data_IF_957513613728
#
_entry.id   IF_957513613728
#
_cell.length_a   1.000
_cell.length_b   1.000
_cell.length_c   1.000
_cell.angle_alpha   90.00
_cell.angle_beta   90.00
_cell.angle_gamma   90.00
#
_symmetry.space_group_name_H-M   'P 1'
#
loop_
_entity.id
_entity.type
_entity.pdbx_description
1 polymer ?
#
# COMPACT_ATOMS: atom_id res chain seq x y z
N UNK A 1 7.27 0.98 15.51
CA UNK A 1 8.93 0.33 15.63
C UNK A 1 8.61 0.36 17.50
N UNK A 2 9.58 -0.72 17.83
CA UNK A 2 9.61 -0.67 19.47
C UNK A 2 10.19 0.59 20.31
N UNK A 3 10.53 0.26 21.22
CA UNK A 3 10.60 1.67 22.30
C UNK A 3 11.81 2.03 22.07
N UNK A 4 12.97 0.99 21.81
CA UNK A 4 14.51 1.35 21.70
C UNK A 4 14.56 2.10 20.61
N UNK A 5 14.04 1.66 19.37
CA UNK A 5 14.17 2.63 18.34
C UNK A 5 13.70 4.16 18.23
N UNK A 6 12.17 3.87 18.78
CA UNK A 6 12.32 5.67 19.05
C UNK A 6 12.72 6.37 19.50
N UNK A 7 12.96 5.32 20.63
CA UNK A 7 14.30 6.94 21.41
C UNK A 7 15.76 7.19 20.53
N UNK A 8 16.07 6.07 19.84
CA UNK A 8 17.24 6.38 19.32
C UNK A 8 16.67 7.70 18.50
N UNK A 9 15.38 7.18 17.44
CA UNK A 9 15.21 8.51 16.51
C UNK A 9 14.50 10.02 17.64
N UNK A 10 14.09 10.01 18.58
CA UNK A 10 14.25 11.29 18.92
C UNK A 10 15.93 11.51 19.30
N UNK A 11 16.46 10.95 19.86
CA UNK A 11 17.75 11.71 20.12
C UNK A 11 18.50 12.11 18.64
N UNK A 12 18.59 11.06 17.58
CA UNK A 12 18.68 11.39 16.37
C UNK A 12 18.55 13.31 15.53
N UNK A 13 16.91 13.21 16.18
CA UNK A 13 15.87 14.70 15.88
C UNK A 13 17.37 15.99 17.03
N UNK A 14 17.03 15.34 17.83
CA UNK A 14 17.90 16.38 18.82
C UNK A 14 19.16 16.35 19.00
N UNK A 15 20.02 15.55 18.40
CA UNK A 15 21.39 15.92 17.47
C UNK A 15 21.55 16.89 16.38
N UNK A 16 20.33 16.96 15.71
CA UNK A 16 20.46 18.01 14.68
C UNK A 16 19.50 19.44 14.63
N UNK A 17 18.91 19.39 16.62
CA UNK A 17 18.22 20.80 16.57
C UNK A 17 16.98 20.70 16.25
N UNK A 18 16.55 19.63 15.60
CA UNK A 18 15.34 19.38 15.54
C UNK A 18 14.20 19.00 16.56
N UNK A 19 13.35 19.99 16.72
CA UNK A 19 11.93 20.15 17.58
C UNK A 19 11.43 19.00 17.29
N UNK A 20 10.63 17.96 18.21
CA UNK A 20 9.67 17.20 17.79
C UNK A 20 9.00 17.72 19.17
N UNK A 21 7.44 17.63 18.70
CA UNK A 21 6.12 18.04 18.84
C UNK A 21 5.45 17.08 19.14
N UNK A 22 5.33 16.43 20.56
CA UNK A 22 4.32 14.89 20.69
C UNK A 22 3.42 15.78 20.80
N UNK A 23 1.92 14.48 20.22
CA UNK A 23 0.88 14.80 20.69
C UNK A 23 0.17 16.08 20.57
N UNK A 24 0.66 16.90 19.55
CA UNK A 24 0.61 17.87 18.35
C UNK A 24 -0.58 17.73 17.98
N UNK A 25 -1.72 17.61 18.16
CA UNK A 25 -2.65 17.41 16.57
C UNK A 25 -2.42 18.55 15.74
N UNK A 26 -2.55 18.87 14.77
CA UNK A 26 -2.60 19.74 14.06
C UNK A 26 -4.00 20.07 13.37
N UNK A 27 -5.00 21.24 13.53
CA UNK A 27 -6.54 21.04 13.33
C UNK A 27 -6.53 21.86 12.35
N UNK A 28 -5.73 23.11 12.46
CA UNK A 28 -5.85 24.35 11.17
C UNK A 28 -4.49 24.93 11.13
N UNK A 29 -4.24 25.10 9.93
CA UNK A 29 -2.92 25.86 9.24
C UNK A 29 -3.19 27.27 8.51
N UNK A 30 -3.28 28.17 9.42
CA UNK A 30 -3.32 30.06 9.05
C UNK A 30 -1.96 30.19 8.28
N UNK A 31 -2.16 30.59 6.95
CA UNK A 31 -0.70 31.03 6.23
C UNK A 31 0.14 30.08 7.07
N UNK A 32 1.52 30.50 7.34
CA UNK A 32 2.77 29.79 7.96
C UNK A 32 2.54 29.41 9.79
N UNK A 33 1.01 29.38 9.88
CA UNK A 33 0.84 29.14 11.36
C UNK A 33 -0.04 28.13 11.58
N UNK A 34 0.59 26.75 12.35
CA UNK A 34 -0.28 25.53 12.60
C UNK A 34 -0.34 25.79 14.36
N UNK A 35 -1.63 25.88 14.36
CA UNK A 35 -2.25 25.43 15.23
C UNK A 35 -2.87 24.12 15.89
N UNK A 36 -2.56 23.83 17.33
CA UNK A 36 -2.94 22.30 17.44
C UNK A 36 -4.16 22.37 18.28
N UNK A 37 -4.96 21.01 18.11
CA UNK A 37 -5.97 20.67 19.20
C UNK A 37 -5.79 21.30 20.77
N UNK A 38 -4.68 21.52 20.98
CA UNK A 38 -4.16 21.69 22.86
C UNK A 38 -4.16 23.69 22.90
N UNK A 39 -4.06 24.36 21.49
CA UNK A 39 -3.97 25.53 21.60
C UNK A 39 -2.75 25.85 21.29
N UNK A 40 -1.53 25.33 21.50
CA UNK A 40 -0.20 25.80 21.30
C UNK A 40 0.11 26.47 19.51
N UNK A 41 0.41 26.93 19.16
CA UNK A 41 0.75 27.69 18.11
C UNK A 41 2.12 27.85 17.21
N UNK A 42 2.56 27.21 15.98
CA UNK A 42 3.66 26.97 15.60
C UNK A 42 4.40 27.47 14.66
N UNK A 43 4.86 28.52 14.13
CA UNK A 43 5.43 29.56 13.11
C UNK A 43 5.99 28.53 12.06
N UNK A 44 5.82 28.58 11.05
CA UNK A 44 7.11 27.75 10.43
C UNK A 44 7.22 28.49 9.00
N UNK A 45 8.06 28.60 8.37
CA UNK A 45 8.18 29.70 6.91
C UNK A 45 8.07 28.37 5.74
N UNK A 46 8.27 27.35 6.09
CA UNK A 46 7.56 26.09 5.30
C UNK A 46 6.94 25.39 5.81
N UNK A 47 5.89 24.23 5.59
CA UNK A 47 5.16 23.19 6.02
C UNK A 47 5.01 22.48 4.99
N UNK A 48 5.84 21.18 5.08
CA UNK A 48 5.52 19.79 4.60
C UNK A 48 4.61 18.84 5.36
N UNK A 49 3.60 18.58 4.50
CA UNK A 49 2.86 17.57 5.52
C UNK A 49 2.79 16.21 4.75
N UNK A 50 3.61 15.48 5.93
CA UNK A 50 3.81 13.91 5.99
C UNK A 50 2.89 13.25 6.62
N UNK A 51 1.57 13.30 6.69
CA UNK A 51 0.45 12.39 7.43
C UNK A 51 0.72 10.86 6.66
N UNK A 52 -0.62 10.26 7.54
CA UNK A 52 -1.47 9.14 6.57
C UNK A 52 -1.80 8.71 5.54
N UNK A 53 -1.39 8.61 4.56
CA UNK A 53 -2.45 7.95 3.12
C UNK A 53 -3.89 8.20 3.19
N UNK A 54 -4.84 9.06 3.01
CA UNK A 54 -5.56 8.60 2.13
C UNK A 54 -5.94 8.21 1.03
N UNK A 55 -7.12 7.35 0.54
CA UNK A 55 -7.66 6.65 -0.78
C UNK A 55 -7.99 7.74 -1.42
N UNK A 56 -7.63 7.76 -2.71
CA UNK A 56 -7.78 8.79 -3.80
C UNK A 56 -9.38 9.51 -3.64
N UNK A 57 -9.77 10.70 -3.94
CA UNK A 57 -10.75 11.01 -3.77
C UNK A 57 -11.71 10.35 -4.98
N UNK A 58 -11.23 10.32 -5.98
CA UNK A 58 -12.01 9.70 -7.00
C UNK A 58 -12.03 8.52 -7.24
N UNK A 59 -11.87 7.50 -6.47
CA UNK A 59 -12.68 6.28 -5.89
C UNK A 59 -14.00 6.30 -5.52
N UNK A 60 -14.61 7.47 -4.50
CA UNK A 60 -15.67 7.32 -4.12
C UNK A 60 -16.64 7.50 -5.10
N UNK A 61 -16.01 8.22 -5.99
CA UNK A 61 -17.40 7.62 -7.44
C UNK A 61 -17.18 6.34 -8.30
N UNK A 62 -16.03 5.48 -8.35
CA UNK A 62 -15.97 4.61 -8.90
C UNK A 62 -16.93 3.25 -8.30
N UNK A 63 -17.78 3.20 -7.57
CA UNK A 63 -18.63 2.16 -7.69
C UNK A 63 -18.27 1.38 -6.65
N UNK A 64 -16.69 1.07 -6.26
CA UNK A 64 -16.58 -0.17 -5.69
C UNK A 64 -16.47 0.56 -3.92
N UNK A 65 -16.62 -0.85 -3.48
CA UNK A 65 -16.61 -0.96 -1.89
C UNK A 65 -15.31 -0.37 -1.64
N UNK A 66 -15.09 1.00 -0.65
CA UNK A 66 -14.14 1.38 -0.07
C UNK A 66 -14.45 1.36 1.25
N UNK A 67 -13.03 1.32 2.48
CA UNK A 67 -12.74 1.32 3.93
C UNK A 67 -13.09 2.60 4.12
N UNK A 68 -13.09 3.20 5.62
CA UNK A 68 -13.13 4.58 6.48
C UNK A 68 -12.45 4.95 5.58
N UNK A 69 -11.22 4.70 4.61
CA UNK A 69 -9.85 5.84 4.49
C UNK A 69 -9.83 6.14 3.15
N UNK A 70 -10.93 5.36 2.68
CA UNK A 70 -11.15 5.61 1.43
C UNK A 70 -10.44 4.71 0.33
N UNK A 71 -10.00 3.65 0.61
CA UNK A 71 -8.93 2.70 0.18
C UNK A 71 -9.93 1.68 -0.42
N UNK A 72 -9.69 0.53 -2.08
CA UNK A 72 -10.77 -0.26 -2.49
C UNK A 72 -10.77 -1.65 -1.37
N UNK A 73 -11.68 -2.28 -0.67
CA UNK A 73 -11.53 -3.01 0.01
C UNK A 73 -11.40 -4.30 -1.52
N UNK A 74 -10.27 -5.43 -0.77
CA UNK A 74 -10.28 -6.66 -1.37
C UNK A 74 -10.34 -7.70 -0.51
N UNK A 75 -10.51 -8.96 -1.03
CA UNK A 75 -10.30 -10.38 -0.59
C UNK A 75 -8.52 -10.65 -0.60
N UNK A 76 -8.27 -11.63 0.09
CA UNK A 76 -7.32 -12.60 0.00
C UNK A 76 -6.80 -12.58 -1.36
N UNK A 77 -7.71 -12.86 -2.07
CA UNK A 77 -7.20 -12.76 -3.94
C UNK A 77 -6.78 -11.70 -4.23
N UNK A 78 -7.03 -10.47 -4.12
CA UNK A 78 -6.99 -8.87 -3.99
C UNK A 78 -7.62 -8.56 -5.29
N UNK A 79 -8.90 -9.54 -5.31
CA UNK A 79 -10.05 -9.23 -5.82
C UNK A 79 -10.86 -8.35 -5.30
N UNK A 80 -11.39 -6.94 -5.85
CA UNK A 80 -12.14 -6.32 -5.36
C UNK A 80 -13.08 -7.24 -4.57
N UNK A 81 -14.16 -6.54 -3.59
CA UNK A 81 -15.51 -7.06 -2.49
C UNK A 81 -16.54 -6.93 -3.56
N UNK A 82 -16.34 -5.85 -4.47
CA UNK A 82 -18.05 -5.35 -5.13
C UNK A 82 -17.86 -5.88 -6.64
N UNK A 83 -16.27 -6.43 -7.39
CA UNK A 83 -16.61 -6.42 -8.77
C UNK A 83 -15.27 -7.51 -8.47
N UNK A 84 -15.58 -9.15 -8.55
CA UNK A 84 -14.69 -10.23 -9.28
C UNK A 84 -13.30 -9.88 -10.42
N UNK A 85 -14.07 -9.21 -11.22
CA UNK A 85 -13.20 -9.05 -12.42
C UNK A 85 -12.04 -7.62 -12.38
N UNK A 86 -11.99 -6.70 -10.95
CA UNK A 86 -11.13 -5.98 -10.50
C UNK A 86 -10.84 -6.38 -9.66
N UNK A 87 -9.03 -6.01 -9.70
CA UNK A 87 -7.88 -6.57 -8.76
C UNK A 87 -7.43 -5.05 -7.87
N UNK A 88 -7.11 -4.49 -7.08
CA UNK A 88 -6.68 -3.79 -6.58
C UNK A 88 -4.97 -4.45 -5.43
N UNK A 89 -3.94 -3.66 -5.64
CA UNK A 89 -3.32 -4.32 -4.80
C UNK A 89 -2.19 -2.87 -4.14
N UNK A 90 -1.28 -2.96 -3.18
CA UNK A 90 -0.25 -1.45 -3.05
C UNK A 90 -1.29 -0.88 -1.98
N UNK A 91 -0.98 0.43 -1.96
CA UNK A 91 -1.43 1.53 -0.60
C UNK A 91 -3.04 1.85 -1.47
N UNK A 92 -3.39 1.65 -2.46
CA UNK A 92 -4.75 1.60 -2.91
C UNK A 92 -5.38 0.68 -2.41
N UNK A 93 -5.02 -0.09 -1.88
CA UNK A 93 -5.98 -1.68 -1.60
C UNK A 93 -5.74 -2.09 0.29
N UNK A 94 -7.22 -2.12 0.99
CA UNK A 94 -7.59 -2.35 2.27
C UNK A 94 -8.29 -4.24 1.81
N UNK A 95 -6.60 -4.84 2.58
CA UNK A 95 -7.09 -6.29 2.82
C UNK A 95 -8.06 -6.24 4.22
N UNK A 96 -9.49 -6.90 3.26
CA UNK A 96 -10.67 -7.34 4.40
C UNK A 96 -9.99 -7.83 5.85
N UNK A 97 -9.39 -9.35 5.56
CA UNK A 97 -9.34 -10.31 6.44
C UNK A 97 -7.62 -10.23 6.79
N UNK A 98 -7.20 -9.34 6.17
CA UNK A 98 -5.80 -8.75 6.92
C UNK A 98 -5.49 -7.38 6.63
N UNK A 99 -6.00 -6.39 7.68
CA UNK A 99 -5.51 -5.38 7.51
C UNK A 99 -4.04 -4.76 7.54
N UNK A 100 -3.45 -4.30 6.76
CA UNK A 100 -1.92 -3.65 6.68
C UNK A 100 -1.91 -2.10 6.93
N UNK A 101 -0.56 -1.77 7.07
CA UNK A 101 -0.33 -0.76 6.97
C UNK A 101 -0.13 -0.12 6.05
N UNK A 102 -0.37 1.23 5.39
CA UNK A 102 -0.03 1.30 4.12
C UNK A 102 1.79 1.56 4.08
N UNK A 103 2.77 0.57 3.82
CA UNK A 103 4.23 0.31 3.55
C UNK A 103 4.38 -0.49 2.13
N UNK A 104 5.56 0.37 1.42
CA UNK A 104 5.93 0.03 0.18
C UNK A 104 6.45 -1.55 0.11
N UNK A 105 6.93 -1.96 1.46
CA UNK A 105 6.98 -3.34 1.24
C UNK A 105 5.94 -4.35 1.09
N UNK A 106 4.74 -4.04 1.98
CA UNK A 106 3.53 -4.77 1.35
C UNK A 106 2.78 -4.68 0.11
N UNK A 107 2.99 -3.18 -0.77
CA UNK A 107 3.03 -2.76 -1.74
C UNK A 107 3.74 -3.75 -3.24
N UNK A 108 4.95 -3.72 -2.86
CA UNK A 108 5.52 -5.05 -3.90
C UNK A 108 5.59 -6.15 -3.65
N UNK A 109 5.23 -6.71 -2.14
CA UNK A 109 5.22 -8.11 -2.19
C UNK A 109 3.65 -8.67 -2.70
N UNK A 110 2.76 -7.56 -2.72
CA UNK A 110 1.67 -7.65 -3.32
C UNK A 110 1.28 -8.33 -4.97
N UNK A 111 2.41 -7.70 -5.39
CA UNK A 111 2.56 -8.01 -7.12
C UNK A 111 2.95 -9.19 -7.48
N UNK A 112 3.57 -10.06 -7.04
CA UNK A 112 3.41 -11.43 -7.68
C UNK A 112 2.31 -12.16 -7.22
N UNK A 113 1.86 -12.26 -6.15
CA UNK A 113 0.32 -12.66 -5.75
C UNK A 113 -0.88 -12.07 -7.00
N UNK A 114 -0.75 -10.53 -7.32
CA UNK A 114 -1.59 -9.92 -8.13
C UNK A 114 -1.10 -10.56 -9.59
N UNK A 115 -0.21 -10.56 -10.29
CA UNK A 115 0.15 -11.29 -11.52
C UNK A 115 -0.05 -12.52 -11.67
N UNK A 116 -0.03 -13.94 -10.53
CA UNK A 116 -0.65 -15.06 -10.87
C UNK A 116 -2.17 -14.88 -10.85
N UNK A 117 -2.31 -13.95 -9.62
CA UNK A 117 -3.95 -14.31 -9.84
C UNK A 117 -4.97 -13.86 -11.15
N UNK A 118 -4.25 -12.43 -11.84
CA UNK A 118 -4.71 -12.31 -13.04
C UNK A 118 -4.44 -13.00 -13.92
N UNK A 119 -3.35 -13.76 -14.08
CA UNK A 119 -3.33 -14.87 -14.81
C UNK A 119 -4.24 -16.18 -14.82
N UNK A 120 -4.34 -16.42 -13.81
CA UNK A 120 -5.42 -17.36 -13.29
C UNK A 120 -6.54 -16.82 -13.86
N UNK A 121 -7.05 -15.76 -13.44
CA UNK A 121 -8.66 -14.90 -13.55
C UNK A 121 -8.80 -15.37 -15.22
N UNK A 122 -7.68 -14.89 -16.15
CA UNK A 122 -7.82 -14.94 -17.53
C UNK A 122 -8.02 -16.36 -18.15
N UNK A 123 -7.39 -17.46 -17.59
CA UNK A 123 -7.74 -18.73 -17.60
C UNK A 123 -8.66 -19.83 -17.39
N UNK A 124 -9.42 -18.91 -16.43
CA UNK A 124 -10.77 -19.99 -15.94
C UNK A 124 -10.05 -20.55 -14.35
N UNK A 125 -8.83 -20.49 -14.01
CA UNK A 125 -8.41 -21.24 -12.78
C UNK A 125 -8.80 -20.44 -11.59
N UNK A 126 -8.88 -21.42 -10.30
CA UNK A 126 -9.21 -21.05 -9.19
C UNK A 126 -8.01 -19.95 -8.73
N UNK A 127 -7.91 -19.11 -7.99
CA UNK A 127 -7.21 -18.29 -8.06
C UNK A 127 -6.95 -18.35 -6.23
N UNK A 128 -5.80 -17.92 -5.89
CA UNK A 128 -4.32 -18.64 -4.74
C UNK A 128 -4.68 -17.53 -4.00
N UNK A 129 -5.18 -17.22 -2.41
CA UNK A 129 -5.36 -16.51 -1.54
C UNK A 129 -3.64 -16.26 -1.49
N UNK A 130 -3.65 -14.84 -1.01
CA UNK A 130 -2.51 -14.11 -0.58
C UNK A 130 -2.36 -13.87 0.98
N UNK A 131 -1.27 -14.41 2.10
CA UNK A 131 -1.40 -13.94 3.16
C UNK A 131 0.12 -12.94 3.96
N UNK A 132 -0.32 -11.85 4.03
CA UNK A 132 0.86 -10.61 3.56
C UNK A 132 1.81 -11.32 5.44
N UNK A 133 2.93 -11.25 5.38
CA UNK A 133 3.64 -11.53 6.12
C UNK A 133 3.28 -10.31 7.63
N UNK A 134 3.38 -10.70 8.72
CA UNK A 134 3.11 -10.43 10.07
C UNK A 134 4.18 -9.64 10.55
N UNK A 135 5.50 -9.80 9.74
CA UNK A 135 6.60 -8.83 10.21
C UNK A 135 7.88 -8.56 9.04
N UNK A 136 8.12 -7.25 9.08
CA UNK A 136 9.50 -7.44 7.98
C UNK A 136 9.81 -6.36 8.78
N UNK A 137 11.22 -5.89 8.01
CA UNK A 137 12.62 -5.46 7.93
C UNK A 137 11.99 -3.88 7.28
N UNK A 138 12.36 -2.50 8.81
CA UNK A 138 12.46 -1.26 7.92
C UNK A 138 13.38 -0.97 8.46
N UNK A 139 14.30 -0.31 6.97
CA UNK A 139 15.83 0.11 6.68
C UNK A 139 15.43 1.72 6.46
N UNK A 140 15.52 2.54 7.73
CA UNK A 140 15.26 4.55 7.83
C UNK A 140 16.51 4.88 7.65
N UNK A 141 16.41 5.73 6.62
CA UNK A 141 17.67 6.57 6.41
C UNK A 141 17.39 7.96 7.68
N UNK A 142 18.58 7.84 8.43
CA UNK A 142 18.48 9.37 8.85
C UNK A 142 19.24 10.13 8.65
N UNK A 143 19.79 10.38 7.32
CA UNK A 143 20.81 11.33 6.33
C UNK A 143 22.06 11.12 7.03
N UNK A 144 23.20 11.34 6.22
CA UNK A 144 24.41 11.42 6.23
C UNK A 144 25.32 9.94 6.25
N UNK A 145 24.44 9.47 5.16
CA UNK A 145 24.50 7.67 4.91
C UNK A 145 24.68 6.92 6.30
N UNK A 146 23.56 7.41 6.64
CA UNK A 146 23.51 6.36 8.56
C UNK A 146 22.52 5.99 8.58
N UNK A 147 21.50 4.67 8.80
CA UNK A 147 20.31 4.34 8.89
C UNK A 147 20.31 3.40 10.49
N UNK A 148 18.76 3.16 10.55
CA UNK A 148 18.23 2.45 11.82
C UNK A 148 17.56 1.77 10.87
N UNK A 149 18.13 0.09 11.26
CA UNK A 149 17.20 -1.22 10.90
C UNK A 149 16.43 -1.74 12.03
N UNK A 150 14.90 -2.18 12.10
CA UNK A 150 14.10 -2.33 12.80
C UNK A 150 13.55 -3.32 12.48
N UNK A 151 13.57 -4.56 13.12
CA UNK A 151 12.58 -5.84 13.09
C UNK A 151 11.87 -6.62 14.17
N UNK A 152 10.66 -6.42 14.37
CA UNK A 152 10.20 -6.92 15.98
C UNK A 152 11.20 -6.18 16.92
N UNK A 153 11.24 -6.99 18.22
CA UNK A 153 12.23 -6.60 19.38
C UNK A 153 13.67 -6.06 18.79
N UNK A 154 13.66 -6.49 17.33
CA UNK A 154 15.32 -6.50 17.07
C UNK A 154 15.44 -5.13 16.52
N UNK A 155 17.01 -4.32 16.91
CA UNK A 155 17.45 -3.23 15.91
C UNK A 155 18.48 -3.60 16.04
N UNK A 156 19.38 -2.59 14.69
CA UNK A 156 20.40 -2.14 14.33
C UNK A 156 20.61 -0.75 13.97
N UNK A 157 22.02 -0.24 13.71
CA UNK A 157 22.00 1.11 13.35
C UNK A 157 23.51 1.45 12.81
N UNK A 158 23.90 2.31 11.98
CA UNK A 158 24.89 2.88 11.24
C UNK A 158 24.90 2.39 9.67
N UNK A 159 26.37 3.06 9.32
CA UNK A 159 26.56 3.18 7.97
C UNK A 159 26.48 1.82 7.04
N UNK A 160 26.78 1.08 7.97
CA UNK A 160 27.10 -0.40 7.49
C UNK A 160 24.99 -1.05 7.34
N UNK A 161 24.31 -0.27 8.12
CA UNK A 161 23.13 -0.38 7.72
C UNK A 161 22.20 -0.13 6.48
N UNK A 162 23.32 1.84 6.57
CA UNK A 162 22.86 2.66 5.36
C UNK A 162 23.36 1.76 3.79
N UNK A 163 24.96 1.27 3.96
CA UNK A 163 25.08 0.34 2.41
C UNK A 163 24.43 -0.47 2.39
N UNK A 164 23.82 -1.47 3.33
CA UNK A 164 22.91 -2.57 3.35
C UNK A 164 21.94 -2.30 2.69
N UNK A 165 20.85 -0.78 3.29
CA UNK A 165 19.75 -0.29 2.35
C UNK A 165 20.14 0.04 1.01
N UNK A 166 20.81 0.85 0.74
CA UNK A 166 21.30 1.41 -0.38
C UNK A 166 22.00 0.30 -1.53
N UNK A 167 22.37 -0.99 -1.37
CA UNK A 167 22.09 -2.03 -2.21
C UNK A 167 21.15 -2.97 -2.45
N UNK A 168 19.81 -2.93 -1.47
CA UNK A 168 18.67 -3.29 -1.60
C UNK A 168 17.78 -2.67 -2.51
N UNK A 169 17.98 -1.45 -2.37
CA UNK A 169 17.20 -0.48 -2.90
C UNK A 169 17.82 0.14 -4.68
N UNK A 170 19.10 -0.22 -4.60
CA UNK A 170 19.82 -0.19 -6.26
C UNK A 170 19.52 -1.49 -6.79
N UNK A 171 19.01 -2.84 -6.12
CA UNK A 171 19.08 -4.24 -6.52
C UNK A 171 17.32 -4.16 -6.77
N UNK A 172 16.62 -3.12 -5.68
CA UNK A 172 15.55 -3.40 -6.47
C UNK A 172 15.04 -2.53 -7.92
N UNK A 173 15.73 -1.70 -7.86
CA UNK A 173 15.77 -0.57 -8.87
C UNK A 173 15.99 -1.17 -10.48
N UNK A 174 17.18 -1.76 -10.49
CA UNK A 174 17.87 -2.46 -11.57
C UNK A 174 16.71 -3.58 -12.33
N UNK A 175 15.85 -3.76 -11.30
CA UNK A 175 14.83 -4.81 -12.16
C UNK A 175 13.54 -3.84 -13.20
N UNK A 176 13.58 -2.94 -12.50
CA UNK A 176 12.61 -1.81 -13.89
C UNK A 176 13.89 -1.10 -14.80
N UNK A 177 15.03 -1.06 -14.27
CA UNK A 177 15.78 0.07 -15.63
C UNK A 177 16.69 -1.05 -16.64
N UNK A 178 16.85 -2.64 -15.78
CA UNK A 178 17.54 -3.19 -16.97
C UNK A 178 16.24 -3.79 -17.28
N UNK A 179 15.09 -3.90 -18.11
CA UNK A 179 14.51 -4.90 -18.68
C UNK A 179 15.20 -6.00 -19.27
N UNK A 180 14.92 -7.35 -19.15
CA UNK A 180 15.17 -8.42 -20.18
C UNK A 180 14.60 -7.87 -21.63
N UNK A 181 15.65 -8.22 -22.65
CA UNK A 181 15.36 -7.88 -24.22
C UNK A 181 13.96 -8.58 -24.27
N UNK A 182 12.67 -8.29 -25.05
CA UNK A 182 11.96 -8.68 -25.44
C UNK A 182 11.61 -9.94 -26.97
N UNK A 183 12.20 -10.98 -26.29
CA UNK A 183 12.03 -12.03 -27.45
C UNK A 183 11.03 -12.37 -28.30
N UNK A 184 11.52 -11.15 -29.85
CA UNK A 184 10.60 -10.70 -30.72
C UNK A 184 10.25 -12.22 -31.39
N UNK A 185 10.57 -13.32 -31.03
CA UNK A 185 10.62 -14.51 -31.77
C UNK A 185 9.78 -15.28 -30.91
N UNK A 186 8.96 -15.17 -29.85
CA UNK A 186 7.58 -15.68 -29.06
C UNK A 186 6.90 -14.91 -29.51
N UNK A 187 6.07 -16.21 -30.06
CA UNK A 187 4.47 -15.72 -30.97
C UNK A 187 3.83 -15.18 -29.73
N UNK A 188 3.25 -14.55 -30.14
CA UNK A 188 2.00 -13.36 -29.11
C UNK A 188 0.99 -14.44 -29.20
N UNK A 189 0.64 -14.98 -28.16
CA UNK A 189 -0.62 -15.89 -27.73
C UNK A 189 -1.88 -15.35 -28.39
N UNK A 190 -2.60 -16.05 -29.30
CA UNK A 190 -3.23 -15.67 -30.41
C UNK A 190 -4.60 -15.39 -29.19
N UNK A 191 -5.34 -14.14 -29.40
CA UNK A 191 -5.90 -13.60 -28.45
C UNK A 191 -7.18 -14.67 -28.68
N UNK A 192 -7.46 -15.16 -28.24
CA UNK A 192 -8.51 -16.55 -27.84
C UNK A 192 -9.61 -15.32 -27.35
N UNK A 193 -10.66 -14.97 -27.79
CA UNK A 193 -11.47 -14.37 -27.90
C UNK A 193 -12.34 -14.95 -26.06
N UNK A 194 -12.44 -14.37 -25.52
CA UNK A 194 -13.08 -14.93 -23.69
C UNK A 194 -14.27 -14.46 -24.24
N UNK A 195 -14.76 -15.24 -24.37
CA UNK A 195 -16.24 -15.02 -24.27
C UNK A 195 -16.84 -14.48 -23.33
N UNK A 196 -16.83 -13.07 -23.16
CA UNK A 196 -17.94 -11.93 -22.61
C UNK A 196 -19.12 -12.49 -22.97
N UNK A 197 -19.65 -13.79 -21.73
CA UNK A 197 -20.92 -13.72 -21.27
C UNK A 197 -21.20 -12.69 -20.20
N UNK A 198 -22.64 -12.28 -21.04
CA UNK A 198 -22.97 -11.32 -20.29
C UNK A 198 -23.80 -11.64 -19.53
N UNK A 199 -23.79 -10.75 -18.34
CA UNK A 199 -24.17 -10.08 -17.08
C UNK A 199 -25.86 -10.27 -17.07
N UNK A 200 -26.94 -10.73 -18.30
CA UNK A 200 -27.81 -10.73 -18.49
C UNK A 200 -28.37 -11.64 -18.11
N UNK A 201 -28.13 -13.15 -17.56
CA UNK A 201 -28.84 -14.34 -17.98
C UNK A 201 -29.68 -14.14 -16.39
N UNK A 202 -29.67 -13.10 -15.45
CA UNK A 202 -29.49 -14.01 -13.55
C UNK A 202 -30.82 -12.81 -13.42
N UNK A 203 -31.44 -11.88 -14.28
CA UNK A 203 -32.61 -11.29 -14.09
C UNK A 203 -34.03 -11.73 -14.02
N UNK A 204 -33.76 -13.06 -14.84
CA UNK A 204 -35.24 -13.68 -15.14
C UNK A 204 -36.18 -14.84 -14.64
N UNK A 205 -34.89 -14.89 -13.21
CA UNK A 205 -35.93 -15.90 -12.96
C UNK A 205 -36.53 -15.72 -11.25
N UNK A 206 -36.72 -14.22 -10.99
CA UNK A 206 -37.26 -13.60 -9.99
C UNK A 206 -38.70 -13.41 -9.57
N UNK A 207 -39.40 -13.34 -11.17
CA UNK A 207 -40.51 -12.85 -11.61
C UNK A 207 -41.36 -13.55 -11.24
N UNK A 208 -41.58 -14.81 -11.32
CA UNK A 208 -42.62 -15.99 -11.34
C UNK A 208 -42.84 -16.29 -9.89
N UNK A 209 -43.48 -15.50 -8.72
CA UNK A 209 -43.68 -16.16 -7.55
C UNK A 209 -44.21 -15.59 -6.45
N UNK A 210 -45.54 -14.98 -7.03
CA UNK A 210 -46.38 -14.38 -6.21
C UNK A 210 -47.87 -14.43 -7.15
N UNK A 211 -48.23 -15.67 -7.16
CA UNK A 211 -49.77 -15.82 -7.83
C UNK A 211 -49.85 -17.00 -7.27
N UNK A 212 -51.03 -17.37 -5.93
CA UNK A 212 -52.15 -18.21 -5.68
C UNK A 212 -52.33 -18.15 -4.16
N UNK A 213 -53.24 -17.78 -3.58
CA UNK A 213 -54.09 -18.17 -2.24
C UNK A 213 -53.48 -17.41 -1.24
#
# INVERSE_FOLDING_TARGET
HNAAVRRRFARVLAERGISLHRNAEVVRVDGNVLHTRRGETLAADEIVWVTQAGGAPWLADSGLALDAGGFIRVRDTLQTESDPLIFAAGDCASMIDHPLEKAGVFAVRMGPPLTENLRRALLGMPLKPYRPQRRWLALISTGDRHAIASRGAFYARGDWVWRWKDWIDRRFMQRFSELPAMDATRPTPAASAIPLETAEQTQETVQDGQGVR
#
